data_IF_433005006238
#
_entry.id   IF_433005006238
#
_cell.length_a   1.000
_cell.length_b   1.000
_cell.length_c   1.000
_cell.angle_alpha   90.00
_cell.angle_beta   90.00
_cell.angle_gamma   90.00
#
_symmetry.space_group_name_H-M   'P 1'
#
loop_
_entity.id
_entity.type
_entity.pdbx_description
1 polymer ?
#
# COMPACT_ATOMS: atom_id res chain seq x y z
N UNK A 1 20.55 -30.13 2.75
CA UNK A 1 19.83 -28.11 2.69
C UNK A 1 21.10 -27.89 2.56
N UNK A 2 21.64 -27.57 1.54
CA UNK A 2 22.79 -26.06 1.21
C UNK A 2 22.84 -24.88 2.64
N UNK A 3 23.39 -24.75 3.19
CA UNK A 3 23.30 -23.50 3.93
C UNK A 3 23.32 -22.24 2.86
N UNK A 4 22.69 -21.51 3.18
CA UNK A 4 22.37 -20.17 2.72
C UNK A 4 23.83 -19.26 2.08
N UNK A 5 24.66 -19.35 2.98
CA UNK A 5 26.14 -18.87 3.12
C UNK A 5 26.70 -19.22 1.53
N UNK A 6 26.72 -20.73 1.43
CA UNK A 6 27.19 -21.48 0.36
C UNK A 6 26.61 -21.05 -1.27
N UNK A 7 25.10 -20.96 -1.00
CA UNK A 7 24.33 -20.59 -2.02
C UNK A 7 24.61 -19.18 -2.62
N UNK A 8 25.23 -18.48 -1.52
CA UNK A 8 25.51 -17.15 -2.28
C UNK A 8 27.03 -17.19 -2.26
N UNK A 9 27.88 -17.99 -2.49
CA UNK A 9 29.32 -17.73 -2.20
C UNK A 9 30.15 -17.51 -0.88
N UNK A 10 29.60 -17.25 -0.01
CA UNK A 10 30.05 -16.93 1.24
C UNK A 10 30.63 -17.62 2.23
N UNK A 11 31.89 -17.65 2.51
CA UNK A 11 32.38 -18.30 3.77
C UNK A 11 31.58 -18.84 4.74
N UNK A 12 30.37 -18.18 5.01
CA UNK A 12 30.42 -18.11 6.26
C UNK A 12 29.08 -17.06 6.39
N UNK A 13 28.55 -16.88 8.03
CA UNK A 13 27.64 -15.35 8.02
C UNK A 13 28.52 -14.09 8.03
N UNK A 14 27.87 -13.49 7.36
CA UNK A 14 28.49 -11.76 6.85
C UNK A 14 27.71 -10.86 7.36
N UNK A 15 28.25 -9.72 7.18
CA UNK A 15 27.38 -9.10 6.74
C UNK A 15 26.34 -8.08 6.21
N UNK A 16 25.19 -7.26 5.85
CA UNK A 16 24.67 -7.13 5.48
C UNK A 16 24.78 -6.35 3.88
N UNK A 17 26.18 -5.66 4.21
CA UNK A 17 26.65 -4.97 2.66
C UNK A 17 27.25 -6.28 1.62
N UNK A 18 28.34 -7.17 3.03
CA UNK A 18 28.72 -8.47 2.05
C UNK A 18 27.55 -9.43 1.02
N UNK A 19 26.36 -9.25 1.62
CA UNK A 19 25.57 -10.58 1.41
C UNK A 19 25.02 -9.67 0.24
N UNK A 20 24.34 -8.45 0.46
CA UNK A 20 24.24 -7.78 -1.05
C UNK A 20 25.34 -7.89 -1.94
N UNK A 21 26.15 -7.58 -2.06
CA UNK A 21 27.24 -7.27 -2.73
C UNK A 21 27.69 -9.14 -3.58
N UNK A 22 27.50 -10.07 -2.84
CA UNK A 22 27.94 -11.37 -3.19
C UNK A 22 26.25 -11.66 -4.17
N UNK A 23 25.44 -11.04 -3.94
CA UNK A 23 23.54 -11.25 -4.28
C UNK A 23 23.66 -10.90 -5.79
N UNK A 24 24.34 -9.71 -5.54
CA UNK A 24 24.57 -8.94 -6.69
C UNK A 24 25.53 -9.45 -8.33
N UNK A 25 26.92 -10.16 -7.34
CA UNK A 25 27.58 -10.91 -8.34
C UNK A 25 26.64 -11.96 -9.15
N UNK A 26 26.01 -12.91 -8.34
CA UNK A 26 25.49 -14.16 -8.65
C UNK A 26 24.38 -14.32 -9.50
N UNK A 27 23.83 -13.21 -9.42
CA UNK A 27 22.62 -12.47 -10.30
C UNK A 27 23.02 -12.72 -11.64
N UNK A 28 24.06 -12.07 -12.15
CA UNK A 28 24.49 -11.93 -13.23
C UNK A 28 25.09 -12.98 -14.28
N UNK A 29 25.68 -14.26 -12.67
CA UNK A 29 25.95 -15.26 -13.58
C UNK A 29 24.59 -16.41 -13.92
N UNK A 30 23.61 -16.11 -12.82
CA UNK A 30 22.49 -16.49 -12.99
C UNK A 30 20.92 -15.82 -14.07
N UNK A 31 21.13 -16.01 -15.26
CA UNK A 31 20.10 -15.78 -16.17
C UNK A 31 18.93 -16.01 -15.93
N UNK A 32 17.65 -15.13 -15.82
CA UNK A 32 16.06 -16.08 -15.39
C UNK A 32 15.47 -17.01 -16.30
N UNK A 33 16.10 -16.79 -17.40
CA UNK A 33 15.45 -17.23 -18.89
C UNK A 33 15.93 -18.76 -18.64
N UNK A 34 17.22 -18.65 -18.65
CA UNK A 34 17.91 -19.75 -18.65
C UNK A 34 17.64 -21.16 -17.94
N UNK A 35 17.79 -20.62 -16.15
CA UNK A 35 18.19 -21.15 -15.13
C UNK A 35 16.56 -20.83 -13.94
N UNK A 36 15.59 -20.84 -13.78
CA UNK A 36 14.16 -20.49 -13.15
C UNK A 36 14.54 -20.25 -11.48
N UNK A 37 14.76 -21.74 -11.92
CA UNK A 37 14.49 -22.87 -10.39
C UNK A 37 16.14 -22.15 -9.41
N UNK A 38 17.29 -22.01 -10.25
CA UNK A 38 18.45 -21.51 -9.79
C UNK A 38 18.06 -20.08 -9.53
N UNK A 39 17.36 -19.29 -9.96
CA UNK A 39 17.31 -17.84 -9.69
C UNK A 39 16.48 -17.98 -8.39
N UNK A 40 15.45 -18.68 -8.18
CA UNK A 40 14.28 -18.92 -6.66
C UNK A 40 15.39 -19.46 -5.80
N UNK A 41 16.14 -20.11 -6.05
CA UNK A 41 17.05 -20.99 -5.18
C UNK A 41 17.81 -19.83 -4.71
N UNK A 42 18.81 -18.74 -5.03
CA UNK A 42 19.83 -18.05 -5.32
C UNK A 42 19.01 -16.55 -4.44
N UNK A 43 17.60 -16.18 -4.83
CA UNK A 43 17.13 -15.39 -4.02
C UNK A 43 16.18 -15.67 -2.86
N UNK A 44 15.81 -16.83 -2.52
CA UNK A 44 15.70 -17.98 -1.42
C UNK A 44 17.01 -17.58 -0.52
N UNK A 45 18.00 -18.13 -0.87
CA UNK A 45 19.41 -18.22 -0.03
C UNK A 45 19.58 -16.74 0.69
N UNK A 46 19.41 -15.96 -0.50
CA UNK A 46 19.30 -14.26 -0.35
C UNK A 46 18.90 -13.59 0.88
N UNK A 47 17.47 -13.64 1.16
CA UNK A 47 16.24 -13.07 1.85
C UNK A 47 17.04 -13.85 2.92
N UNK A 48 17.33 -15.33 2.99
CA UNK A 48 17.36 -16.13 4.36
C UNK A 48 18.76 -15.23 5.08
N UNK A 49 20.07 -15.47 4.31
CA UNK A 49 21.10 -14.69 4.71
C UNK A 49 20.95 -12.99 5.35
N UNK A 50 20.01 -12.03 4.68
CA UNK A 50 19.48 -10.96 5.29
C UNK A 50 18.74 -11.11 6.41
N UNK A 51 18.26 -11.65 6.50
CA UNK A 51 17.37 -11.94 8.03
C UNK A 51 18.59 -12.57 9.20
N UNK A 52 19.00 -13.25 8.42
CA UNK A 52 20.11 -13.36 9.98
C UNK A 52 20.87 -12.50 10.06
N UNK A 53 21.58 -11.49 8.81
CA UNK A 53 22.69 -10.70 9.22
C UNK A 53 21.80 -9.61 10.06
N UNK A 54 20.58 -9.31 9.74
CA UNK A 54 19.46 -7.85 10.76
C UNK A 54 19.44 -8.30 11.74
N UNK A 55 19.61 -9.67 12.39
CA UNK A 55 18.82 -10.20 13.52
C UNK A 55 20.46 -10.27 14.57
N UNK A 56 21.85 -10.09 13.81
CA UNK A 56 22.75 -10.21 14.41
C UNK A 56 23.59 -8.57 14.63
N UNK A 57 23.22 -7.58 14.13
CA UNK A 57 23.37 -6.56 14.43
C UNK A 57 22.74 -5.80 15.60
N UNK A 58 23.87 -5.55 16.76
CA UNK A 58 23.68 -4.62 17.93
C UNK A 58 23.07 -3.26 17.52
N UNK A 59 22.20 -2.81 17.94
CA UNK A 59 21.74 -1.21 17.54
C UNK A 59 22.64 -0.65 18.12
N UNK A 60 23.47 0.38 17.90
CA UNK A 60 24.26 1.46 18.02
C UNK A 60 23.18 2.26 17.86
N UNK A 61 23.04 3.19 19.57
CA UNK A 61 22.41 4.51 19.74
C UNK A 61 22.91 5.82 18.78
N UNK A 62 22.20 6.14 17.90
CA UNK A 62 22.86 7.29 17.23
C UNK A 62 22.47 8.62 18.20
N UNK A 63 23.50 8.89 18.92
CA UNK A 63 23.38 10.05 19.83
C UNK A 63 23.55 11.45 18.95
N UNK A 64 22.74 12.38 18.62
CA UNK A 64 23.03 13.26 17.63
C UNK A 64 23.46 14.59 18.95
N UNK A 65 24.45 14.93 18.89
CA UNK A 65 24.64 16.48 19.96
C UNK A 65 25.23 17.48 18.54
N UNK A 66 24.99 18.17 19.17
CA UNK A 66 24.87 19.33 17.42
C UNK A 66 26.23 19.98 17.64
N UNK A 67 26.82 19.68 17.00
CA UNK A 67 28.28 21.10 16.42
C UNK A 67 28.63 21.04 15.32
N UNK A 68 28.71 22.83 14.71
CA UNK A 68 29.09 23.73 14.05
C UNK A 68 29.55 22.92 12.41
N UNK A 69 29.07 23.80 11.45
CA UNK A 69 29.44 23.69 9.85
C UNK A 69 31.13 24.56 9.65
N UNK A 70 31.40 23.64 8.84
CA UNK A 70 32.16 24.77 7.90
C UNK A 70 32.53 24.47 6.74
N UNK A 71 31.97 25.04 5.73
CA UNK A 71 31.44 25.06 3.80
C UNK A 71 32.71 24.97 3.41
N UNK A 72 33.12 25.49 1.93
CA UNK A 72 33.69 24.27 1.29
C UNK A 72 35.42 23.83 0.91
N UNK A 73 35.75 22.72 0.63
CA UNK A 73 36.76 23.20 -0.57
C UNK A 73 36.48 21.59 -1.83
N UNK A 74 36.31 22.07 -2.59
CA UNK A 74 36.09 21.64 -3.86
C UNK A 74 37.61 20.35 -4.55
N UNK A 75 38.18 19.02 -4.83
CA UNK A 75 37.42 18.55 -6.30
C UNK A 75 38.02 17.71 -5.55
N UNK A 76 38.35 16.28 -6.80
CA UNK A 76 37.28 15.31 -7.03
C UNK A 76 37.42 13.75 -7.44
N UNK A 77 36.51 12.74 -7.08
CA UNK A 77 37.17 11.33 -7.51
C UNK A 77 35.58 10.56 -7.56
N UNK A 78 35.10 10.73 -8.81
CA UNK A 78 34.86 10.05 -9.41
C UNK A 78 33.90 8.05 -8.74
N UNK A 79 32.96 8.49 -8.53
CA UNK A 79 32.24 6.79 -9.25
C UNK A 79 30.61 7.18 -9.42
N UNK A 80 30.44 6.47 -10.35
CA UNK A 80 29.02 6.43 -10.99
C UNK A 80 28.46 5.48 -10.07
N UNK A 81 27.08 6.23 -9.74
CA UNK A 81 26.09 5.17 -9.38
C UNK A 81 24.89 4.84 -10.54
N UNK A 82 25.74 3.80 -10.96
CA UNK A 82 24.28 2.92 -12.10
C UNK A 82 23.09 2.88 -11.36
N UNK A 83 22.38 4.07 -11.94
CA UNK A 83 20.73 3.47 -11.37
C UNK A 83 20.20 2.10 -12.67
N UNK A 84 19.92 1.06 -12.01
CA UNK A 84 19.17 -0.32 -12.69
C UNK A 84 18.38 -0.41 -12.08
N UNK A 85 17.39 0.85 -12.82
CA UNK A 85 15.57 0.77 -12.46
C UNK A 85 15.33 0.75 -14.08
N UNK A 86 15.99 0.81 -14.72
CA UNK A 86 15.43 0.61 -16.30
C UNK A 86 15.68 -0.97 -17.58
N UNK A 87 15.65 -1.61 -16.52
CA UNK A 87 15.73 -3.36 -16.80
C UNK A 87 14.26 -4.04 -16.89
N UNK A 88 13.17 -3.68 -17.15
CA UNK A 88 11.91 -4.58 -16.84
C UNK A 88 11.26 -4.78 -17.93
N UNK A 89 11.19 -3.91 -18.67
CA UNK A 89 10.52 -3.64 -20.36
C UNK A 89 11.27 -4.21 -21.75
N UNK A 90 12.16 -5.17 -21.42
CA UNK A 90 12.43 -5.90 -23.04
C UNK A 90 11.29 -7.03 -23.08
N UNK A 91 10.74 -7.27 -23.70
CA UNK A 91 10.63 -8.41 -25.32
C UNK A 91 9.14 -9.18 -24.56
N UNK A 92 8.10 -8.82 -25.33
CA UNK A 92 8.05 -9.37 -26.69
C UNK A 92 6.71 -8.64 -27.67
N UNK A 93 7.73 -7.69 -28.68
CA UNK A 93 6.65 -7.87 -30.22
C UNK A 93 6.26 -8.70 -31.04
N UNK A 94 5.80 -8.95 -31.84
CA UNK A 94 6.01 -9.70 -33.41
C UNK A 94 5.35 -8.68 -34.34
N UNK A 95 6.02 -8.84 -35.44
CA UNK A 95 6.34 -7.29 -36.05
C UNK A 95 5.29 -7.08 -37.37
N UNK A 96 5.48 -5.91 -37.65
CA UNK A 96 4.92 -5.16 -38.53
C UNK A 96 4.60 -5.46 -40.13
N UNK A 97 2.96 -4.81 -40.45
CA UNK A 97 3.53 -4.40 -41.83
C UNK A 97 1.65 -4.57 -41.86
N UNK A 98 1.26 -2.72 -42.36
CA UNK A 98 0.88 -2.46 -43.79
C UNK A 98 -0.13 -1.30 -43.46
N UNK A 99 0.97 0.61 -43.53
CA UNK A 99 0.64 0.91 -44.21
C UNK A 99 -0.45 1.92 -44.10
N UNK A 100 -0.92 3.04 -43.99
CA UNK A 100 -1.43 4.23 -44.51
C UNK A 100 -1.06 5.59 -43.61
N UNK A 101 -0.21 6.62 -44.01
CA UNK A 101 0.00 7.86 -43.75
C UNK A 101 -1.60 8.94 -44.38
N UNK A 102 -1.47 9.91 -43.18
CA UNK A 102 -1.24 10.97 -42.70
C UNK A 102 -2.36 11.77 -42.39
N UNK A 103 -1.44 12.68 -41.41
CA UNK A 103 -1.50 13.89 -41.11
C UNK A 103 -1.86 14.80 -39.19
N UNK A 104 -1.15 15.55 -38.77
CA UNK A 104 -0.35 15.88 -37.70
C UNK A 104 -1.02 17.44 -38.27
N UNK A 105 -2.09 18.16 -37.12
CA UNK A 105 -2.75 19.03 -36.72
C UNK A 105 -2.12 19.90 -35.28
N UNK A 106 -0.56 19.66 -35.36
CA UNK A 106 -0.49 20.24 -33.75
C UNK A 106 0.52 21.64 -33.96
N UNK A 107 0.63 22.48 -35.39
CA UNK A 107 1.12 23.21 -35.37
C UNK A 107 0.69 25.02 -35.48
N UNK A 108 -0.72 24.99 -34.42
CA UNK A 108 -1.32 25.83 -34.09
C UNK A 108 -1.65 25.88 -32.51
N UNK A 109 -1.03 26.68 -31.81
CA UNK A 109 -1.11 27.28 -30.28
C UNK A 109 -0.10 27.27 -29.56
N UNK A 110 0.45 28.39 -29.66
CA UNK A 110 1.41 28.96 -28.81
C UNK A 110 0.84 30.77 -28.03
N UNK A 111 0.62 30.90 -27.05
CA UNK A 111 0.69 32.31 -26.68
C UNK A 111 -0.67 32.67 -26.58
N UNK A 112 -2.20 32.58 -25.90
CA UNK A 112 -2.62 33.69 -25.17
C UNK A 112 -2.07 34.09 -24.04
N UNK A 113 -2.09 35.54 -24.18
CA UNK A 113 -2.02 35.86 -22.70
C UNK A 113 -2.98 37.50 -23.24
N UNK A 114 -4.14 37.07 -22.45
CA UNK A 114 -4.83 38.27 -21.71
C UNK A 114 -6.02 39.54 -22.39
N UNK A 115 -6.98 39.19 -22.11
CA UNK A 115 -8.20 39.91 -21.60
C UNK A 115 -9.81 39.98 -22.49
N UNK A 116 -10.70 40.04 -21.64
CA UNK A 116 -11.72 40.38 -21.77
C UNK A 116 -13.05 40.15 -23.01
N UNK A 117 -14.37 39.55 -22.16
CA UNK A 117 -15.75 39.68 -22.01
C UNK A 117 -15.84 40.74 -23.37
N UNK A 118 -16.86 39.77 -24.19
CA UNK A 118 -18.35 40.03 -24.31
C UNK A 118 -19.33 39.52 -24.83
N UNK A 119 -19.79 38.82 -24.59
CA UNK A 119 -20.89 38.01 -24.60
C UNK A 119 -21.82 38.90 -26.00
N UNK A 120 -21.70 38.29 -27.10
CA UNK A 120 -22.84 39.23 -28.19
C UNK A 120 -23.28 38.11 -28.23
N UNK A 121 -25.08 38.42 -28.12
CA UNK A 121 -25.98 37.75 -28.19
C UNK A 121 -26.99 37.97 -29.84
N UNK A 122 -25.82 37.08 -29.91
CA UNK A 122 -27.04 36.71 -31.79
C UNK A 122 -28.38 36.57 -31.91
N UNK A 123 -28.82 38.30 -32.71
CA UNK A 123 -30.10 37.96 -32.99
C UNK A 123 -29.93 37.27 -34.55
N UNK A 124 -30.95 36.16 -34.17
CA UNK A 124 -30.89 35.14 -35.81
C UNK A 124 -32.28 35.89 -36.28
N UNK A 125 -32.45 36.76 -36.17
CA UNK A 125 -33.58 37.52 -36.86
C UNK A 125 -33.38 37.96 -38.07
N UNK A 126 -32.11 39.04 -37.91
CA UNK A 126 -31.12 39.86 -39.12
C UNK A 126 -30.90 39.11 -39.64
N UNK A 127 -30.28 37.52 -39.04
CA UNK A 127 -29.53 36.60 -40.90
C UNK A 127 -31.06 36.47 -41.81
N UNK A 128 -32.24 36.76 -41.43
CA UNK A 128 -33.44 36.30 -42.57
C UNK A 128 -34.01 37.54 -42.85
N UNK A 129 -33.86 38.65 -42.76
CA UNK A 129 -34.64 39.61 -43.21
C UNK A 129 -33.44 40.59 -44.29
N UNK A 130 -33.83 40.86 -45.47
CA UNK A 130 -33.04 41.74 -46.71
C UNK A 130 -32.05 41.48 -47.19
N UNK A 131 -32.14 41.32 -48.08
CA UNK A 131 -31.52 41.76 -49.01
C UNK A 131 -31.97 41.96 -50.76
N UNK A 132 -33.24 42.14 -50.48
CA UNK A 132 -33.99 42.07 -51.77
C UNK A 132 -33.48 43.05 -53.06
N UNK A 133 -32.79 42.59 -54.38
CA UNK A 133 -32.37 43.20 -55.76
C UNK A 133 -33.29 45.06 -56.28
N UNK A 134 -32.65 46.08 -55.31
CA UNK A 134 -33.54 46.76 -56.39
C UNK A 134 -33.25 46.83 -57.95
N UNK A 135 -34.41 46.70 -58.79
CA UNK A 135 -34.48 46.17 -60.37
C UNK A 135 -33.69 47.11 -61.28
N UNK A 136 -32.44 47.36 -60.99
CA UNK A 136 -31.71 47.86 -62.30
C UNK A 136 -31.80 47.55 -63.76
N UNK A 137 -32.17 48.61 -64.42
CA UNK A 137 -32.21 48.41 -65.83
C UNK A 137 -31.17 47.77 -66.59
N UNK A 138 -31.19 46.93 -67.30
CA UNK A 138 -29.73 46.46 -68.46
C UNK A 138 -29.34 48.02 -69.03
N UNK A 139 -27.99 47.81 -68.90
CA UNK A 139 -27.30 49.00 -70.20
C UNK A 139 -27.79 49.44 -71.64
N UNK A 140 -28.49 50.28 -71.99
CA UNK A 140 -28.68 50.65 -73.39
C UNK A 140 -27.29 50.97 -74.09
N UNK A 141 -26.46 49.53 -74.91
CA UNK A 141 -26.24 49.86 -76.33
C UNK A 141 -24.89 48.42 -75.93
N UNK A 142 -25.55 47.48 -76.81
CA UNK A 142 -24.35 46.91 -78.03
C UNK A 142 -25.75 45.75 -78.72
N UNK A 143 -25.63 45.40 -79.85
CA UNK A 143 -26.02 44.88 -80.82
C UNK A 143 -25.95 43.02 -80.45
N UNK A 144 -27.36 42.54 -80.66
CA UNK A 144 -27.46 41.33 -80.78
C UNK A 144 -26.98 40.26 -80.16
N UNK A 145 -27.66 40.05 -78.80
CA UNK A 145 -26.75 38.66 -78.76
C UNK A 145 -27.95 38.44 -77.21
N UNK A 146 -29.35 38.76 -77.05
CA UNK A 146 -30.02 38.86 -75.58
C UNK A 146 -30.27 37.58 -74.97
N UNK A 147 -30.47 36.69 -76.00
CA UNK A 147 -30.83 35.11 -75.75
C UNK A 147 -29.51 34.41 -74.66
N UNK A 148 -28.20 34.74 -74.82
CA UNK A 148 -27.46 34.56 -73.73
C UNK A 148 -27.44 34.48 -72.11
N UNK A 149 -27.68 35.77 -71.95
CA UNK A 149 -27.45 36.70 -71.13
C UNK A 149 -28.39 36.02 -69.63
N UNK A 150 -29.60 35.85 -70.09
CA UNK A 150 -31.12 35.49 -68.94
C UNK A 150 -30.63 34.25 -68.89
N UNK A 151 -29.85 33.16 -69.60
CA UNK A 151 -29.76 31.58 -69.26
C UNK A 151 -28.91 31.49 -68.13
N UNK A 152 -28.00 32.38 -68.18
CA UNK A 152 -26.00 32.52 -67.10
C UNK A 152 -26.50 32.66 -65.64
N UNK A 153 -27.12 34.03 -65.71
CA UNK A 153 -27.03 34.80 -64.20
C UNK A 153 -28.24 34.26 -63.40
N UNK A 154 -29.88 33.79 -63.66
CA UNK A 154 -30.44 33.04 -63.52
C UNK A 154 -30.09 31.64 -62.59
N UNK A 155 -28.96 30.80 -63.59
CA UNK A 155 -28.50 29.45 -62.69
C UNK A 155 -27.69 29.78 -62.15
N UNK A 156 -26.87 30.95 -61.97
CA UNK A 156 -25.97 30.96 -60.66
C UNK A 156 -26.37 31.57 -59.50
N UNK A 157 -27.82 32.48 -59.47
CA UNK A 157 -28.35 32.97 -57.97
C UNK A 157 -29.03 31.52 -57.74
N UNK A 158 -29.50 30.67 -58.08
CA UNK A 158 -30.37 29.64 -57.77
C UNK A 158 -29.09 28.56 -57.50
N UNK A 159 -28.18 28.35 -57.83
CA UNK A 159 -27.01 27.65 -57.46
C UNK A 159 -26.72 27.58 -56.36
N UNK A 160 -26.23 29.10 -55.63
CA UNK A 160 -25.16 30.09 -54.29
C UNK A 160 -26.27 29.54 -53.42
N UNK A 161 -27.67 29.40 -53.41
CA UNK A 161 -28.89 29.52 -52.52
C UNK A 161 -29.00 27.66 -52.34
N UNK A 162 -28.95 26.89 -53.28
CA UNK A 162 -28.59 25.35 -53.18
C UNK A 162 -27.69 25.14 -52.16
N UNK A 163 -26.23 25.75 -52.77
CA UNK A 163 -25.21 25.46 -51.90
C UNK A 163 -25.01 25.20 -51.07
N UNK A 164 -25.62 26.93 -49.99
CA UNK A 164 -25.71 27.13 -48.45
C UNK A 164 -26.95 26.23 -47.79
N UNK A 165 -28.04 25.80 -48.68
CA UNK A 165 -28.62 25.18 -47.88
C UNK A 165 -27.83 23.53 -47.88
N UNK A 166 -27.50 23.11 -48.48
CA UNK A 166 -27.11 21.53 -49.43
C UNK A 166 -25.59 21.72 -47.93
N UNK A 167 -24.87 22.94 -47.85
CA UNK A 167 -23.68 22.75 -46.89
C UNK A 167 -24.56 23.03 -45.26
N UNK A 168 -25.61 23.55 -44.89
CA UNK A 168 -26.13 23.57 -43.89
C UNK A 168 -26.81 22.24 -43.35
N UNK A 169 -27.17 21.64 -44.45
CA UNK A 169 -27.68 20.11 -44.52
C UNK A 169 -26.78 19.12 -44.21
N UNK A 170 -25.55 19.50 -44.82
CA UNK A 170 -24.33 18.15 -45.28
C UNK A 170 -23.50 18.71 -43.71
N UNK A 171 -23.79 19.80 -43.19
CA UNK A 171 -23.31 19.85 -40.97
C UNK A 171 -24.17 19.23 -40.51
N UNK A 172 -25.30 19.27 -40.79
CA UNK A 172 -26.87 18.98 -39.88
C UNK A 172 -26.61 17.40 -40.01
N UNK A 173 -25.93 16.67 -41.00
CA UNK A 173 -26.31 15.64 -41.64
C UNK A 173 -24.59 15.47 -40.97
N UNK A 174 -23.55 16.00 -40.61
CA UNK A 174 -22.53 15.29 -40.24
C UNK A 174 -22.20 15.25 -38.74
N UNK A 175 -23.18 16.27 -37.83
CA UNK A 175 -23.67 16.47 -36.64
C UNK A 175 -24.57 15.35 -36.06
N UNK A 176 -25.26 14.87 -37.12
CA UNK A 176 -25.85 13.79 -36.71
C UNK A 176 -25.27 12.19 -37.15
N UNK A 177 -24.78 12.22 -37.88
CA UNK A 177 -23.73 10.75 -37.86
C UNK A 177 -22.73 10.69 -37.36
N UNK A 178 -22.04 11.63 -36.99
CA UNK A 178 -20.41 11.94 -36.14
C UNK A 178 -21.09 12.16 -34.67
N UNK A 179 -22.01 13.21 -34.38
CA UNK A 179 -22.05 13.35 -32.85
C UNK A 179 -22.49 12.71 -31.84
N UNK A 180 -23.87 11.13 -32.55
CA UNK A 180 -23.85 10.61 -31.68
C UNK A 180 -22.87 9.01 -31.25
N UNK A 181 -21.25 9.38 -32.20
CA UNK A 181 -19.79 8.86 -31.60
C UNK A 181 -19.17 9.50 -30.80
N UNK A 182 -19.33 10.67 -31.21
CA UNK A 182 -18.21 11.93 -30.57
C UNK A 182 -18.81 12.00 -29.22
N UNK A 183 -20.10 12.22 -29.45
CA UNK A 183 -20.92 13.37 -28.29
C UNK A 183 -20.54 12.16 -26.52
N UNK A 184 -20.97 11.09 -26.81
CA UNK A 184 -20.78 9.97 -25.89
C UNK A 184 -19.20 10.51 -25.21
N UNK A 185 -18.45 10.42 -25.55
CA UNK A 185 -16.83 10.27 -25.58
C UNK A 185 -16.68 11.86 -24.61
N UNK A 186 -17.07 12.76 -25.39
CA UNK A 186 -16.88 13.67 -24.69
C UNK A 186 -17.48 14.18 -23.85
N UNK A 187 -19.04 14.06 -23.24
CA UNK A 187 -19.59 13.71 -22.03
C UNK A 187 -19.07 13.30 -21.23
N UNK A 188 -18.18 11.82 -21.44
CA UNK A 188 -17.41 11.03 -20.33
C UNK A 188 -16.32 12.14 -20.05
N UNK A 189 -15.34 12.69 -21.15
CA UNK A 189 -14.33 13.40 -20.96
C UNK A 189 -14.50 14.49 -19.68
N UNK A 190 -15.74 15.22 -20.26
CA UNK A 190 -16.27 16.30 -19.25
C UNK A 190 -16.73 16.22 -17.93
N UNK A 191 -17.33 14.63 -17.67
CA UNK A 191 -17.44 14.10 -16.58
C UNK A 191 -16.63 13.59 -15.59
N UNK A 192 -15.42 12.95 -16.24
CA UNK A 192 -14.49 12.51 -15.61
C UNK A 192 -13.12 13.96 -14.73
N UNK A 193 -13.24 15.34 -15.61
CA UNK A 193 -12.78 16.13 -14.94
C UNK A 193 -13.78 16.73 -14.06
N UNK A 194 -15.24 16.60 -13.93
CA UNK A 194 -15.67 16.98 -13.07
C UNK A 194 -15.91 16.07 -11.47
N UNK A 195 -15.58 14.78 -11.86
CA UNK A 195 -15.69 14.12 -10.51
C UNK A 195 -14.73 14.43 -9.53
N UNK A 196 -13.33 15.22 -9.97
CA UNK A 196 -12.68 14.84 -8.61
C UNK A 196 -12.93 16.06 -7.60
N UNK A 197 -13.28 17.41 -8.45
CA UNK A 197 -14.38 18.84 -7.59
C UNK A 197 -15.13 18.43 -7.05
N UNK A 198 -16.18 17.37 -7.48
CA UNK A 198 -17.31 16.68 -6.76
C UNK A 198 -17.13 16.11 -5.77
N UNK A 199 -15.78 14.80 -5.81
CA UNK A 199 -15.83 14.20 -3.99
C UNK A 199 -14.72 15.29 -2.98
N UNK A 200 -13.80 16.14 -3.82
CA UNK A 200 -13.77 17.17 -2.92
C UNK A 200 -15.07 17.89 -2.00
N UNK A 201 -15.88 18.24 -2.79
CA UNK A 201 -16.70 18.95 -1.99
C UNK A 201 -17.62 17.95 -1.23
N UNK A 202 -17.91 17.31 -1.46
CA UNK A 202 -18.89 15.89 -1.12
C UNK A 202 -18.00 15.29 0.45
N UNK A 203 -16.67 15.38 0.17
CA UNK A 203 -15.78 14.86 1.24
C UNK A 203 -16.10 15.61 2.64
N UNK A 204 -15.43 17.15 1.61
CA UNK A 204 -15.62 18.38 2.67
C UNK A 204 -16.43 18.14 3.86
N UNK A 205 -18.13 18.14 2.75
CA UNK A 205 -19.14 18.61 3.88
C UNK A 205 -19.55 17.18 4.69
N UNK A 206 -18.98 16.05 4.39
CA UNK A 206 -19.22 14.80 5.20
C UNK A 206 -17.91 14.60 6.59
N UNK A 207 -16.82 14.79 5.98
CA UNK A 207 -15.69 14.66 6.89
C UNK A 207 -15.93 15.98 8.04
N UNK A 208 -15.96 17.16 7.16
CA UNK A 208 -15.89 18.31 8.20
C UNK A 208 -14.12 18.77 7.87
N UNK A 209 -13.41 18.50 6.82
CA UNK A 209 -12.32 18.84 6.67
C UNK A 209 -11.94 19.46 5.46
N UNK A 210 -11.05 20.45 5.64
CA UNK A 210 -10.26 21.07 3.86
C UNK A 210 -9.44 20.32 3.37
N UNK A 211 -9.51 20.30 1.98
CA UNK A 211 -9.14 19.17 1.00
C UNK A 211 -8.61 19.51 -0.29
N UNK A 212 -6.81 19.39 -0.35
CA UNK A 212 -6.44 19.61 -1.61
C UNK A 212 -6.29 18.82 -2.68
N UNK A 213 -6.73 18.54 -3.96
CA UNK A 213 -6.49 17.38 -4.70
C UNK A 213 -5.26 18.05 -5.97
N UNK A 214 -4.52 16.81 -5.80
CA UNK A 214 -3.14 17.37 -7.01
C UNK A 214 -3.96 18.03 -8.25
N UNK A 215 -2.88 19.12 -8.81
CA UNK A 215 -2.95 19.50 -10.43
C UNK A 215 -2.42 18.82 -11.15
N UNK A 216 -1.69 17.63 -10.73
CA UNK A 216 -1.82 16.16 -11.49
C UNK A 216 -2.82 15.08 -11.73
N UNK A 217 -3.65 15.56 -11.16
CA UNK A 217 -4.63 13.97 -11.30
C UNK A 217 -5.13 14.54 -12.63
N UNK A 218 -5.12 15.05 -13.60
CA UNK A 218 -6.03 15.67 -14.88
C UNK A 218 -5.27 15.02 -15.73
N UNK A 219 -3.97 14.18 -15.04
CA UNK A 219 -2.74 14.50 -16.35
C UNK A 219 -2.21 12.52 -16.41
N UNK A 220 -2.48 12.02 -15.00
CA UNK A 220 -2.50 11.05 -14.72
C UNK A 220 -3.53 9.97 -14.34
N UNK A 221 -3.94 8.65 -14.45
CA UNK A 221 -5.11 7.57 -14.32
C UNK A 221 -4.76 7.62 -12.63
N UNK A 222 -3.50 6.74 -12.33
CA UNK A 222 -3.59 6.64 -11.02
C UNK A 222 -3.69 7.73 -10.18
N UNK A 223 -3.12 8.93 -10.22
CA UNK A 223 -3.10 10.28 -9.35
C UNK A 223 -4.34 10.26 -9.15
N UNK A 224 -5.15 10.96 -10.04
CA UNK A 224 -6.69 11.16 -9.98
C UNK A 224 -7.45 10.52 -9.05
N UNK A 225 -7.37 10.04 -7.85
CA UNK A 225 -7.97 9.41 -6.46
C UNK A 225 -7.38 9.93 -5.53
N UNK A 226 -6.01 10.77 -5.78
CA UNK A 226 -5.58 11.39 -4.05
C UNK A 226 -6.47 12.47 -3.73
N UNK A 227 -6.15 12.75 -2.92
CA UNK A 227 -6.57 13.93 -1.81
C UNK A 227 -5.23 14.14 -0.52
N UNK A 228 -5.42 15.37 0.12
CA UNK A 228 -4.40 15.65 1.09
C UNK A 228 -5.52 16.84 1.83
N UNK A 229 -5.06 16.51 3.31
CA UNK A 229 -5.92 17.50 4.03
C UNK A 229 -4.88 18.50 3.65
N UNK A 230 -5.53 19.48 4.02
CA UNK A 230 -5.06 20.93 3.61
C UNK A 230 -4.31 21.82 4.69
N UNK A 231 -4.62 21.26 6.13
CA UNK A 231 -3.80 21.93 7.32
C UNK A 231 -2.40 20.82 7.36
N UNK A 232 -2.38 19.14 6.98
CA UNK A 232 -1.46 18.77 6.80
C UNK A 232 -1.50 17.74 5.85
N UNK A 233 -0.73 18.35 4.52
CA UNK A 233 -0.14 18.13 3.33
C UNK A 233 0.79 16.72 3.37
N UNK A 234 1.05 16.24 4.80
CA UNK A 234 1.79 14.87 4.62
C UNK A 234 0.33 13.86 4.63
N UNK A 235 -0.42 14.03 5.10
CA UNK A 235 -1.75 13.00 5.35
C UNK A 235 -2.07 13.16 3.93
N UNK A 236 -1.97 11.94 2.76
CA UNK A 236 -2.28 11.68 1.59
C UNK A 236 -3.18 10.63 1.56
N UNK A 237 -4.34 10.58 0.87
CA UNK A 237 -5.69 8.89 0.60
C UNK A 237 -6.30 9.22 -0.51
N UNK A 238 -6.52 8.54 -0.94
CA UNK A 238 -7.38 8.22 -2.17
C UNK A 238 -8.89 8.01 -1.94
N UNK A 239 -9.73 8.58 -2.86
CA UNK A 239 -11.60 9.01 -2.66
C UNK A 239 -11.36 8.50 -4.37
N UNK A 240 -12.61 7.46 -4.79
CA UNK A 240 -12.79 6.97 -5.74
C UNK A 240 -14.63 7.18 -5.93
N UNK A 241 -14.97 8.08 -6.79
CA UNK A 241 -16.03 8.36 -7.20
C UNK A 241 -17.35 7.05 -7.54
N UNK A 242 -18.25 6.80 -7.10
CA UNK A 242 -19.15 5.60 -7.44
C UNK A 242 -20.55 6.33 -7.77
N UNK A 243 -20.84 7.29 -7.55
CA UNK A 243 -22.33 7.68 -7.61
C UNK A 243 -23.40 7.29 -7.08
N UNK A 244 -24.02 7.30 -6.95
CA UNK A 244 -25.05 7.06 -5.98
C UNK A 244 -25.68 7.51 -4.59
N UNK A 245 -25.07 8.69 -5.09
CA UNK A 245 -25.10 9.06 -3.38
C UNK A 245 -26.59 9.46 -2.86
N UNK A 246 -26.30 8.93 -1.65
CA UNK A 246 -27.80 9.14 -0.79
C UNK A 246 -27.29 8.83 0.86
N UNK A 247 -27.62 9.91 0.87
CA UNK A 247 -26.88 10.81 2.64
C UNK A 247 -27.72 10.03 3.87
N UNK A 248 -29.26 9.78 3.75
CA UNK A 248 -30.06 9.29 4.27
C UNK A 248 -29.98 7.41 4.20
N UNK A 249 -29.28 6.98 3.50
CA UNK A 249 -29.28 5.86 3.23
C UNK A 249 -27.78 5.24 3.55
N UNK A 250 -26.72 6.19 3.95
CA UNK A 250 -25.70 5.59 4.00
C UNK A 250 -24.70 5.88 2.81
N UNK A 251 -25.03 5.96 1.83
CA UNK A 251 -24.49 5.97 0.57
C UNK A 251 -23.74 7.30 0.14
N UNK A 252 -22.50 7.62 0.39
CA UNK A 252 -21.61 8.90 0.44
C UNK A 252 -21.39 8.83 -1.36
N UNK A 253 -21.67 8.11 -2.31
CA UNK A 253 -21.39 8.22 -3.21
C UNK A 253 -19.86 8.04 -4.06
N UNK A 254 -19.14 7.78 -3.36
CA UNK A 254 -17.48 7.31 -3.24
C UNK A 254 -17.14 6.81 -2.26
N UNK A 255 -16.18 5.70 -2.86
CA UNK A 255 -15.42 4.97 -1.45
C UNK A 255 -14.29 5.92 -1.23
N UNK A 256 -13.66 5.50 -0.10
CA UNK A 256 -12.33 6.40 0.70
C UNK A 256 -11.91 5.37 1.25
N UNK A 257 -10.49 5.19 1.34
CA UNK A 257 -9.77 4.95 2.65
C UNK A 257 -9.51 5.88 3.59
N UNK A 258 -10.28 7.00 3.98
CA UNK A 258 -9.58 8.26 4.30
C UNK A 258 -9.81 7.85 6.12
N UNK A 259 -10.84 6.88 6.74
CA UNK A 259 -10.37 6.85 8.04
C UNK A 259 -9.25 6.06 8.38
N UNK A 260 -9.05 5.00 7.38
CA UNK A 260 -7.44 3.82 7.41
C UNK A 260 -5.94 4.90 7.97
N UNK A 261 -6.21 5.81 6.66
CA UNK A 261 -5.27 7.23 6.81
C UNK A 261 -5.18 7.77 8.00
N UNK A 262 -5.94 8.40 8.69
CA UNK A 262 -6.66 9.25 9.66
C UNK A 262 -6.00 8.37 10.99
N UNK A 263 -6.19 6.37 11.03
CA UNK A 263 -5.55 5.31 11.92
C UNK A 263 -4.15 5.41 11.71
N UNK A 264 -3.98 5.60 10.62
CA UNK A 264 -2.60 4.88 10.71
C UNK A 264 -1.32 6.46 11.21
N UNK A 265 -1.90 7.66 10.77
CA UNK A 265 -1.05 8.55 11.38
C UNK A 265 -1.22 8.50 12.59
N UNK A 266 -2.78 8.29 13.88
CA UNK A 266 -2.72 8.48 14.58
C UNK A 266 -1.81 7.08 15.74
N UNK A 267 -1.69 6.05 15.02
CA UNK A 267 -1.04 5.22 15.42
C UNK A 267 0.85 5.15 15.46
N UNK A 268 1.11 5.93 14.42
CA UNK A 268 2.41 6.66 14.12
C UNK A 268 2.72 7.74 15.30
N UNK A 269 2.05 8.53 15.74
CA UNK A 269 2.03 9.48 16.24
C UNK A 269 2.00 9.24 17.71
N UNK A 270 1.18 7.81 18.26
CA UNK A 270 1.23 7.15 19.67
C UNK A 270 2.37 6.37 19.70
N UNK A 271 3.04 5.89 18.06
CA UNK A 271 4.30 5.12 18.61
C UNK A 271 5.67 6.01 18.77
N UNK A 272 5.61 7.44 18.20
CA UNK A 272 6.71 8.03 18.25
C UNK A 272 7.14 8.37 19.93
N UNK A 273 5.76 8.33 20.52
CA UNK A 273 5.97 8.84 22.32
C UNK A 273 6.78 7.91 22.65
N UNK A 274 6.52 6.20 22.42
CA UNK A 274 7.31 5.24 22.66
C UNK A 274 8.04 4.94 22.01
N UNK A 275 9.84 5.46 21.41
CA UNK A 275 10.38 4.91 20.60
C UNK A 275 11.01 3.53 21.34
N UNK A 276 11.14 2.93 22.07
CA UNK A 276 11.48 1.56 22.77
C UNK A 276 10.44 0.83 22.49
N UNK A 277 9.24 0.06 22.34
CA UNK A 277 8.48 -0.65 21.62
C UNK A 277 8.23 -0.37 19.86
N UNK A 278 9.48 -0.96 19.11
CA UNK A 278 9.01 -0.80 17.63
C UNK A 278 7.73 -0.96 16.98
N UNK A 279 7.07 -0.21 16.44
CA UNK A 279 5.98 -0.08 15.59
C UNK A 279 6.39 -0.32 14.32
N UNK A 280 5.94 -2.23 13.28
CA UNK A 280 5.88 -2.24 12.10
C UNK A 280 4.64 -2.60 11.71
N UNK A 281 4.65 -1.91 10.31
CA UNK A 281 3.34 -2.20 9.61
C UNK A 281 3.46 -3.28 8.28
N UNK A 282 2.35 -3.96 7.91
CA UNK A 282 2.22 -4.49 6.32
C UNK A 282 3.60 -5.42 6.27
N UNK A 283 4.44 -6.48 6.63
CA UNK A 283 5.99 -6.51 6.27
C UNK A 283 6.33 -6.48 5.02
N UNK A 284 5.44 -7.35 4.40
CA UNK A 284 5.57 -7.60 2.59
C UNK A 284 5.40 -6.12 1.95
N UNK A 285 4.38 -5.16 2.42
CA UNK A 285 4.05 -4.51 1.24
C UNK A 285 4.65 -2.69 1.84
N UNK A 286 4.97 -2.32 2.93
CA UNK A 286 5.79 -1.67 3.62
C UNK A 286 7.03 -1.24 4.16
N UNK A 287 7.30 -0.76 4.26
CA UNK A 287 8.74 -0.62 4.48
C UNK A 287 8.64 -0.43 6.16
N UNK A 288 10.15 -0.22 7.07
CA UNK A 288 9.92 -0.18 8.12
C UNK A 288 9.15 1.55 8.92
N UNK A 289 9.50 2.74 8.09
CA UNK A 289 9.30 4.00 8.45
C UNK A 289 7.83 4.38 7.92
N UNK A 290 7.14 3.22 6.99
CA UNK A 290 5.87 3.37 6.45
C UNK A 290 5.73 3.99 5.05
N UNK A 291 7.03 4.21 4.54
CA UNK A 291 6.57 5.30 3.21
C UNK A 291 5.87 4.36 2.12
N UNK A 292 6.13 3.34 1.95
CA UNK A 292 4.96 2.77 0.87
C UNK A 292 3.50 2.72 1.16
N UNK A 293 3.13 3.31 2.33
CA UNK A 293 1.53 3.54 2.41
C UNK A 293 1.87 5.24 2.24
N UNK A 294 2.62 5.87 2.21
CA UNK A 294 2.39 7.39 2.03
C UNK A 294 1.42 8.26 0.97
N UNK A 295 1.63 6.89 -0.56
CA UNK A 295 1.31 7.08 -1.54
C UNK A 295 -0.07 7.04 -1.35
N UNK A 296 -1.26 6.99 -0.22
CA UNK A 296 -2.72 7.19 0.28
C UNK A 296 -3.29 5.59 -0.18
N UNK A 297 -2.26 4.35 0.03
CA UNK A 297 -2.77 3.20 0.42
C UNK A 297 -2.72 2.51 2.12
N UNK A 298 -2.99 3.22 2.92
CA UNK A 298 -2.58 2.97 4.25
C UNK A 298 -2.40 1.50 4.82
N UNK A 299 -1.82 0.98 5.78
CA UNK A 299 -1.79 -0.78 6.38
C UNK A 299 -3.08 -0.37 7.05
N UNK A 300 -3.43 -2.01 7.00
CA UNK A 300 -4.31 -2.46 7.66
C UNK A 300 -3.73 -3.28 9.21
N UNK A 301 -2.39 -3.61 8.92
CA UNK A 301 -1.62 -4.46 9.74
C UNK A 301 -0.97 -3.92 10.77
N UNK A 302 -0.67 -3.78 12.19
CA UNK A 302 -0.12 -3.04 12.86
C UNK A 302 0.94 -3.63 14.14
N UNK A 303 2.26 -4.10 14.04
CA UNK A 303 2.62 -5.03 15.18
C UNK A 303 3.69 -4.41 15.57
N UNK A 304 3.56 -4.31 16.83
CA UNK A 304 4.39 -3.54 18.19
C UNK A 304 5.47 -4.63 18.62
N UNK A 305 6.51 -4.56 19.00
CA UNK A 305 7.54 -5.48 19.39
C UNK A 305 7.62 -5.26 20.80
N UNK A 306 6.98 -6.06 21.83
CA UNK A 306 7.26 -5.81 22.85
C UNK A 306 7.97 -6.67 23.86
N UNK A 307 8.79 -6.42 24.62
CA UNK A 307 9.69 -7.19 25.66
C UNK A 307 8.68 -7.91 26.75
N UNK A 308 9.22 -8.96 27.48
CA UNK A 308 8.36 -10.63 27.86
C UNK A 308 7.74 -9.61 29.15
N UNK A 309 8.48 -8.44 29.67
CA UNK A 309 8.07 -7.68 30.92
C UNK A 309 8.07 -6.22 31.11
N UNK A 310 7.43 -5.12 31.58
CA UNK A 310 7.69 -4.17 31.65
C UNK A 310 6.93 -3.44 30.90
N UNK A 311 5.97 -3.65 29.78
CA UNK A 311 4.97 -3.30 28.76
C UNK A 311 3.49 -2.62 29.03
N UNK A 312 3.49 -3.05 30.56
CA UNK A 312 1.90 -3.04 31.13
C UNK A 312 1.57 -1.45 30.78
N UNK A 313 2.47 -0.29 31.55
CA UNK A 313 2.01 1.22 30.71
C UNK A 313 1.71 1.50 29.66
N UNK A 314 2.70 0.80 28.49
CA UNK A 314 2.05 1.00 27.26
C UNK A 314 1.19 0.60 26.64
N UNK A 315 0.78 -0.89 27.18
CA UNK A 315 -0.48 -1.67 26.42
C UNK A 315 -1.40 -1.23 27.50
N UNK A 316 -1.70 0.03 28.40
CA UNK A 316 -2.57 0.09 28.80
C UNK A 316 -2.86 1.37 27.89
N UNK A 317 -1.63 2.21 27.78
CA UNK A 317 -2.09 3.58 26.87
C UNK A 317 -2.37 3.27 25.37
N UNK A 318 -2.19 2.52 25.09
CA UNK A 318 -2.13 2.26 24.08
C UNK A 318 -3.69 1.78 23.52
N UNK A 319 -3.98 1.02 24.28
CA UNK A 319 -5.88 0.25 24.58
C UNK A 319 -6.19 1.51 24.44
N UNK A 320 -6.16 2.65 25.61
CA UNK A 320 -6.99 3.90 25.82
C UNK A 320 -6.67 4.37 24.69
N UNK A 321 -5.46 4.93 23.78
CA UNK A 321 -5.61 5.60 22.16
C UNK A 321 -6.39 4.87 21.41
N UNK A 322 -6.34 3.68 21.45
CA UNK A 322 -7.71 2.93 20.29
C UNK A 322 -9.07 3.18 20.70
N UNK A 323 -9.36 3.26 21.93
CA UNK A 323 -10.60 3.56 23.06
C UNK A 323 -10.75 5.12 22.56
N UNK A 324 -10.37 6.00 22.58
CA UNK A 324 -10.02 7.34 22.25
C UNK A 324 -10.38 7.20 20.61
N UNK A 325 -9.33 6.73 19.72
CA UNK A 325 -9.95 6.93 18.38
C UNK A 325 -11.13 6.57 17.69
N UNK A 326 -11.35 5.25 18.35
CA UNK A 326 -12.79 4.59 18.59
C UNK A 326 -14.39 5.66 18.56
N UNK A 327 -13.84 6.30 19.24
CA UNK A 327 -15.08 7.43 19.70
C UNK A 327 -14.94 8.74 18.66
N UNK A 328 -13.91 8.90 17.95
CA UNK A 328 -13.86 9.95 16.86
C UNK A 328 -15.16 10.15 15.74
N UNK A 329 -15.59 11.36 15.33
CA UNK A 329 -16.67 11.13 14.91
C UNK A 329 -16.30 10.46 12.72
N UNK A 330 -14.97 10.57 12.42
CA UNK A 330 -14.59 10.20 11.07
C UNK A 330 -14.33 8.07 11.79
N UNK A 331 -14.21 7.80 12.38
CA UNK A 331 -14.26 6.63 12.69
C UNK A 331 -15.82 5.56 13.06
N UNK A 332 -16.30 6.57 13.77
CA UNK A 332 -17.97 6.14 13.76
C UNK A 332 -18.85 6.06 12.22
N UNK A 333 -18.31 7.54 11.81
CA UNK A 333 -18.70 7.55 10.14
C UNK A 333 -18.48 6.26 9.71
N UNK A 334 -17.22 5.61 9.28
CA UNK A 334 -17.10 4.48 8.59
C UNK A 334 -15.69 3.99 9.59
N UNK A 335 -16.31 2.90 10.07
CA UNK A 335 -14.90 1.81 11.09
C UNK A 335 -14.15 1.56 9.65
N UNK A 336 -12.78 2.11 10.08
CA UNK A 336 -11.72 1.10 9.39
C UNK A 336 -11.24 0.10 9.95
N UNK A 337 -10.55 -1.01 8.67
CA UNK A 337 -10.68 -2.23 8.57
C UNK A 337 -9.03 -2.25 9.27
N UNK A 338 -8.56 -2.81 10.50
CA UNK A 338 -7.62 -3.05 10.46
C UNK A 338 -6.98 -4.06 11.93
N UNK A 339 -5.78 -4.39 12.06
CA UNK A 339 -5.41 -5.55 13.09
C UNK A 339 -4.36 -4.51 14.04
N UNK A 340 -4.02 -5.16 15.20
CA UNK A 340 -3.31 -4.29 16.25
C UNK A 340 -2.29 -5.80 16.57
N UNK A 341 -1.06 -6.20 16.81
CA UNK A 341 -0.83 -7.07 17.09
C UNK A 341 0.44 -6.86 18.22
N UNK A 342 0.48 -7.28 19.42
CA UNK A 342 1.59 -7.18 20.43
C UNK A 342 2.36 -8.27 20.26
N UNK A 343 3.43 -8.69 19.75
CA UNK A 343 3.98 -9.60 19.85
C UNK A 343 5.62 -9.58 20.40
N UNK A 344 6.15 -10.74 21.58
CA UNK A 344 7.10 -10.77 21.84
C UNK A 344 8.03 -11.95 20.85
N UNK A 345 9.06 -11.17 20.39
CA UNK A 345 10.33 -11.90 19.27
C UNK A 345 9.21 -12.55 17.83
N UNK A 346 8.43 -13.18 17.82
CA UNK A 346 7.78 -14.36 17.08
C UNK A 346 6.55 -14.66 17.32
N UNK A 347 6.14 -14.55 18.66
CA UNK A 347 4.62 -15.30 19.41
C UNK A 347 4.19 -14.12 19.36
N UNK A 348 2.95 -14.38 19.34
CA UNK A 348 2.06 -13.13 19.40
C UNK A 348 1.11 -13.33 21.38
N UNK A 349 1.49 -12.28 21.77
CA UNK A 349 1.33 -12.25 23.04
C UNK A 349 -0.40 -11.22 23.35
N UNK A 350 -1.31 -10.22 22.66
CA UNK A 350 -2.11 -10.09 22.51
C UNK A 350 -2.73 -9.04 21.27
N UNK A 351 -3.93 -9.35 20.60
CA UNK A 351 -4.01 -9.07 19.28
C UNK A 351 -5.33 -8.49 19.81
N UNK A 352 -6.16 -7.75 18.55
CA UNK A 352 -6.94 -6.86 18.45
C UNK A 352 -7.42 -6.40 16.95
N UNK A 353 -8.23 -7.07 16.22
CA UNK A 353 -9.05 -7.03 15.03
C UNK A 353 -10.64 -6.60 14.91
N UNK A 354 -10.09 -5.21 14.74
CA UNK A 354 -11.51 -4.14 14.07
C UNK A 354 -12.86 -5.38 13.71
N UNK A 355 -12.37 -6.03 12.40
CA UNK A 355 -13.55 -6.48 11.84
C UNK A 355 -14.11 -7.87 12.31
N UNK A 356 -13.80 -8.61 13.65
CA UNK A 356 -13.95 -9.28 14.71
C UNK A 356 -14.24 -8.82 15.94
N UNK A 357 -14.02 -8.06 16.25
CA UNK A 357 -14.18 -7.30 17.63
C UNK A 357 -15.46 -6.98 17.74
N UNK A 358 -16.06 -7.35 18.72
CA UNK A 358 -17.98 -6.74 19.37
C UNK A 358 -18.02 -5.42 20.01
N UNK A 359 -16.96 -5.27 20.75
CA UNK A 359 -16.95 -4.23 21.31
C UNK A 359 -15.22 -3.28 21.33
N UNK A 360 -15.01 -2.44 21.14
CA UNK A 360 -13.87 -1.54 21.27
C UNK A 360 -12.91 -1.87 21.78
N UNK A 361 -11.64 -1.99 21.17
CA UNK A 361 -10.65 -2.44 21.63
C UNK A 361 -10.54 -0.97 23.43
N UNK A 362 -10.11 -1.73 24.61
CA UNK A 362 -9.92 -0.60 25.84
C UNK A 362 -8.42 -1.00 26.45
N UNK A 363 -7.79 0.28 26.86
CA UNK A 363 -6.33 -0.43 27.49
C UNK A 363 -6.71 -1.74 28.71
N UNK A 364 -8.02 -2.02 29.37
CA UNK A 364 -7.99 -2.91 30.44
C UNK A 364 -8.62 -4.17 29.57
N UNK A 365 -8.78 -4.37 28.39
CA UNK A 365 -9.12 -5.50 28.11
C UNK A 365 -7.68 -6.26 26.94
N UNK A 366 -7.17 -5.35 26.52
CA UNK A 366 -5.37 -5.14 26.07
C UNK A 366 -4.36 -5.68 27.03
N UNK A 367 -4.23 -4.85 28.27
CA UNK A 367 -3.36 -5.02 29.39
C UNK A 367 -3.62 -6.92 29.69
N UNK A 368 -5.10 -6.57 29.99
CA UNK A 368 -5.60 -8.23 30.45
C UNK A 368 -4.98 -9.47 29.71
N UNK A 369 -4.99 -9.04 28.47
CA UNK A 369 -4.49 -10.43 27.49
C UNK A 369 -3.02 -10.27 26.96
N UNK A 370 -2.38 -9.11 27.64
CA UNK A 370 -0.71 -9.39 27.72
C UNK A 370 -0.97 -10.02 28.88
N UNK A 371 -1.20 -9.39 30.30
CA UNK A 371 -0.71 -10.08 31.47
C UNK A 371 -0.91 -11.74 31.53
N UNK A 372 -1.88 -12.23 31.21
CA UNK A 372 -2.33 -13.47 31.12
C UNK A 372 -1.59 -14.23 29.76
N UNK A 373 -1.32 -13.71 28.73
CA UNK A 373 -0.29 -14.54 27.72
C UNK A 373 0.77 -14.11 27.36
N UNK A 374 1.88 -13.31 28.12
CA UNK A 374 3.40 -12.80 27.72
C UNK A 374 3.64 -13.99 28.13
N UNK A 375 3.93 -14.79 29.40
CA UNK A 375 4.23 -15.90 29.64
C UNK A 375 4.12 -17.23 28.74
N UNK A 376 2.85 -17.44 28.32
CA UNK A 376 3.04 -18.55 27.28
C UNK A 376 3.66 -17.71 25.59
N UNK A 377 3.61 -16.38 25.19
CA UNK A 377 4.07 -15.92 24.46
C UNK A 377 5.93 -16.39 24.41
N UNK A 378 6.05 -16.40 25.69
CA UNK A 378 7.41 -16.48 25.71
C UNK A 378 8.12 -18.33 25.69
N UNK A 379 6.94 -18.54 26.63
CA UNK A 379 7.63 -20.30 26.08
C UNK A 379 7.19 -20.84 25.13
N UNK A 380 6.16 -20.21 23.82
CA UNK A 380 6.71 -20.26 22.39
C UNK A 380 7.18 -19.74 22.21
N UNK A 381 8.27 -18.72 22.03
CA UNK A 381 8.72 -18.56 21.71
C UNK A 381 10.51 -19.31 22.00
N UNK A 382 10.50 -19.82 23.28
CA UNK A 382 11.75 -21.02 23.50
C UNK A 382 11.50 -21.92 23.14
N UNK A 383 10.05 -22.53 22.83
CA UNK A 383 9.98 -23.49 22.26
C UNK A 383 10.43 -23.43 20.36
N UNK A 384 9.62 -22.81 19.68
CA UNK A 384 9.80 -22.40 18.27
C UNK A 384 11.71 -21.77 17.87
N UNK A 385 11.80 -20.27 18.68
CA UNK A 385 12.76 -19.81 17.97
C UNK A 385 13.66 -19.90 18.53
N UNK A 386 14.23 -20.43 19.52
CA UNK A 386 15.50 -21.27 20.09
C UNK A 386 15.76 -21.87 19.96
N UNK A 387 14.34 -23.02 19.50
CA UNK A 387 14.72 -24.79 18.91
C UNK A 387 14.41 -25.82 20.08
N UNK A 388 13.80 -25.44 20.89
CA UNK A 388 14.06 -26.57 21.89
C UNK A 388 12.46 -27.72 21.37
N UNK A 389 11.59 -27.23 20.44
CA UNK A 389 10.95 -28.24 20.09
C UNK A 389 11.55 -29.19 19.08
N UNK A 390 12.19 -28.79 18.44
CA UNK A 390 13.15 -29.39 16.81
C UNK A 390 13.77 -30.74 17.72
N UNK A 391 14.10 -30.95 18.73
CA UNK A 391 14.60 -32.15 19.57
C UNK A 391 13.78 -33.08 19.77
N UNK A 392 12.48 -32.55 20.25
CA UNK A 392 11.28 -33.64 20.41
C UNK A 392 10.42 -33.97 19.15
N UNK A 393 10.58 -32.69 18.26
CA UNK A 393 9.78 -32.93 16.72
C UNK A 393 10.41 -31.93 15.32
N UNK A 394 10.78 -33.20 14.73
CA UNK A 394 12.40 -33.01 14.27
C UNK A 394 11.03 -32.06 12.40
N UNK A 395 10.07 -32.28 12.49
CA UNK A 395 9.92 -31.34 11.42
C UNK A 395 8.77 -30.44 12.40
N UNK A 396 9.52 -29.41 12.74
CA UNK A 396 8.26 -28.30 13.72
C UNK A 396 6.91 -27.97 13.03
N UNK A 397 6.63 -28.33 11.92
CA UNK A 397 5.82 -27.57 11.11
C UNK A 397 4.84 -28.33 10.95
N UNK A 398 5.34 -30.21 11.33
CA UNK A 398 4.58 -31.20 11.66
C UNK A 398 4.28 -30.98 13.69
N UNK A 399 4.66 -30.08 14.12
CA UNK A 399 4.10 -29.86 15.51
C UNK A 399 2.88 -28.77 15.74
N UNK A 400 1.95 -29.34 16.70
CA UNK A 400 0.31 -28.28 16.85
C UNK A 400 0.35 -27.91 18.26
N UNK A 401 0.71 -27.23 19.05
CA UNK A 401 0.27 -26.98 20.55
C UNK A 401 -1.40 -27.13 20.43
N UNK A 402 -1.71 -28.35 21.23
CA UNK A 402 -3.02 -28.82 21.45
C UNK A 402 -3.56 -28.73 22.87
N UNK A 403 -2.53 -27.71 23.91
CA UNK A 403 -2.98 -27.59 24.93
C UNK A 403 -2.06 -26.24 25.38
N UNK A 404 -2.51 -25.14 26.34
CA UNK A 404 -1.97 -24.18 26.95
C UNK A 404 -1.91 -23.67 27.94
N UNK A 405 -1.25 -23.48 29.30
CA UNK A 405 -1.84 -22.44 30.23
C UNK A 405 -0.38 -23.02 31.42
N UNK A 406 -1.64 -22.86 32.63
CA UNK A 406 -0.62 -23.40 33.75
C UNK A 406 -0.80 -24.19 34.39
N UNK A 407 0.29 -24.93 35.07
CA UNK A 407 0.34 -25.87 36.01
C UNK A 407 0.81 -26.09 36.87
N UNK A 408 0.66 -26.91 37.94
CA UNK A 408 1.39 -27.14 39.47
C UNK A 408 1.35 -28.43 39.63
N UNK A 409 2.90 -28.72 40.20
CA UNK A 409 3.08 -30.25 40.39
C UNK A 409 4.26 -29.91 41.82
N UNK A 410 3.89 -30.57 42.89
CA UNK A 410 3.97 -29.90 44.01
C UNK A 410 3.56 -28.66 44.48
N UNK A 411 4.67 -27.91 45.04
CA UNK A 411 4.82 -26.37 45.73
C UNK A 411 5.20 -25.76 44.28
N UNK A 412 5.47 -26.03 43.37
CA UNK A 412 6.14 -25.32 42.02
C UNK A 412 4.64 -24.89 41.08
N UNK A 413 5.10 -23.59 40.73
CA UNK A 413 4.11 -23.90 39.25
C UNK A 413 4.95 -23.21 38.28
N UNK A 414 3.75 -23.87 37.08
CA UNK A 414 4.83 -24.05 35.79
C UNK A 414 3.49 -23.34 34.94
N UNK A 415 4.31 -22.62 33.62
CA UNK A 415 3.47 -22.10 32.77
C UNK A 415 3.73 -23.47 31.94
N UNK A 416 2.63 -24.19 31.21
CA UNK A 416 2.76 -25.15 30.58
C UNK A 416 2.47 -25.07 28.66
N UNK A 417 2.62 -25.68 28.08
CA UNK A 417 2.12 -26.10 26.76
C UNK A 417 2.86 -27.76 26.07
N UNK A 418 1.73 -28.49 25.89
CA UNK A 418 1.53 -29.55 25.03
C UNK A 418 1.52 -29.50 23.80
N UNK A 419 3.03 -30.04 22.86
CA UNK A 419 2.72 -30.21 21.75
C UNK A 419 2.22 -31.80 21.24
N UNK A 420 1.76 -32.00 20.21
CA UNK A 420 1.39 -33.11 19.65
C UNK A 420 2.40 -32.88 17.99
N UNK A 421 2.42 -34.52 17.61
CA UNK A 421 3.07 -34.87 15.98
C UNK A 421 1.42 -35.23 15.28
N UNK A 422 1.42 -33.91 14.04
CA UNK A 422 0.44 -33.86 12.97
C UNK A 422 0.83 -35.12 12.56
N UNK A 423 1.96 -35.77 11.97
CA UNK A 423 2.34 -37.00 11.12
C UNK A 423 1.75 -37.58 11.62
N UNK A 424 0.91 -38.45 12.50
CA UNK A 424 0.29 -39.58 13.03
C UNK A 424 0.89 -40.41 14.04
N UNK A 425 2.30 -40.01 14.23
CA UNK A 425 2.77 -40.77 15.56
C UNK A 425 2.21 -40.86 16.93
N UNK A 426 1.35 -39.93 17.13
CA UNK A 426 0.48 -40.25 18.14
C UNK A 426 1.39 -39.78 18.87
N UNK A 427 2.70 -39.09 19.50
CA UNK A 427 3.45 -38.53 20.75
C UNK A 427 2.85 -37.05 21.12
N UNK A 428 2.88 -37.02 21.97
CA UNK A 428 2.78 -35.39 22.68
C UNK A 428 3.93 -35.37 23.66
N UNK A 429 4.53 -34.21 24.17
CA UNK A 429 4.95 -33.83 25.12
C UNK A 429 4.88 -32.40 25.33
N UNK A 430 4.70 -32.91 26.99
CA UNK A 430 4.62 -31.32 27.62
C UNK A 430 6.00 -30.88 28.05
N UNK A 431 5.72 -29.30 27.50
CA UNK A 431 6.53 -28.50 27.79
C UNK A 431 6.45 -27.80 28.93
N UNK A 432 7.10 -27.61 30.48
CA UNK A 432 7.01 -26.88 31.42
C UNK A 432 7.88 -26.08 31.84
N UNK A 433 7.55 -24.88 31.67
CA UNK A 433 8.65 -23.69 32.19
C UNK A 433 8.17 -23.30 33.60
N UNK A 434 9.22 -22.90 34.65
CA UNK A 434 9.07 -22.98 35.82
C UNK A 434 8.98 -21.29 35.89
N UNK A 435 8.11 -20.86 36.60
CA UNK A 435 7.43 -19.37 36.84
C UNK A 435 9.01 -18.58 37.28
N UNK A 436 9.55 -18.95 37.62
CA UNK A 436 10.79 -18.13 37.70
C UNK A 436 11.95 -18.32 36.79
N UNK A 437 12.00 -18.81 36.07
CA UNK A 437 12.47 -19.28 34.46
C UNK A 437 13.68 -19.93 34.95
N UNK A 438 13.85 -20.29 35.69
CA UNK A 438 15.15 -21.25 35.93
C UNK A 438 15.10 -22.81 35.34
N UNK A 439 14.29 -23.23 34.43
CA UNK A 439 14.33 -24.56 33.96
C UNK A 439 13.00 -24.88 33.08
N UNK A 440 13.09 -25.57 32.59
CA UNK A 440 12.37 -26.08 31.17
C UNK A 440 11.94 -27.47 31.30
N UNK A 441 11.35 -28.31 31.32
CA UNK A 441 11.21 -29.37 31.59
C UNK A 441 10.00 -29.75 30.12
N UNK A 442 11.10 -30.82 29.91
CA UNK A 442 9.77 -31.33 28.24
C UNK A 442 10.51 -32.99 28.76
N UNK A 443 8.82 -33.34 28.80
CA UNK A 443 8.48 -34.93 29.39
C UNK A 443 7.25 -35.42 28.08
N UNK A 444 7.07 -36.54 27.42
CA UNK A 444 6.00 -36.85 26.88
C UNK A 444 4.95 -36.93 28.32
N UNK A 445 4.04 -37.16 27.46
CA UNK A 445 2.91 -36.99 27.77
C UNK A 445 2.36 -38.04 29.29
N UNK A 446 2.83 -39.27 28.40
CA UNK A 446 2.62 -40.36 29.16
C UNK A 446 2.82 -40.55 30.57
N UNK A 447 4.22 -39.68 30.71
CA UNK A 447 5.06 -39.50 32.28
C UNK A 447 4.58 -38.84 32.76
N UNK A 448 3.55 -37.77 32.68
CA UNK A 448 3.24 -36.23 33.32
C UNK A 448 3.47 -36.49 35.31
N UNK A 449 3.99 -36.12 35.64
CA UNK A 449 4.16 -35.57 36.97
C UNK A 449 5.47 -36.15 37.28
N UNK A 450 6.39 -36.47 36.75
CA UNK A 450 7.73 -37.12 37.16
C UNK A 450 8.82 -36.83 36.75
N UNK A 451 8.96 -35.30 37.36
CA UNK A 451 10.05 -34.44 36.98
C UNK A 451 11.65 -34.83 36.96
N UNK A 452 11.94 -35.70 38.68
CA UNK A 452 12.98 -35.99 39.28
C UNK A 452 13.90 -36.50 37.97
N UNK A 453 13.26 -37.48 37.40
CA UNK A 453 13.95 -38.49 36.40
C UNK A 453 14.47 -37.80 34.92
N UNK A 454 14.51 -36.51 34.59
CA UNK A 454 14.80 -35.55 33.97
C UNK A 454 16.00 -35.00 33.91
N UNK A 455 17.27 -35.04 32.90
CA UNK A 455 18.62 -34.43 33.49
C UNK A 455 19.20 -33.44 32.07
N UNK A 456 19.37 -32.50 33.23
CA UNK A 456 19.89 -31.51 32.19
C UNK A 456 20.21 -31.80 30.71
N UNK A 457 19.71 -31.21 30.08
CA UNK A 457 20.23 -31.35 28.25
C UNK A 457 20.84 -30.26 27.32
N UNK A 458 20.28 -29.43 27.74
CA UNK A 458 20.59 -27.63 27.41
C UNK A 458 19.90 -26.83 27.85
N UNK A 459 20.78 -25.19 27.36
CA UNK A 459 20.96 -24.56 28.31
C UNK A 459 20.29 -22.93 27.08
N UNK A 460 19.39 -22.74 26.99
CA UNK A 460 18.90 -21.14 26.53
C UNK A 460 18.72 -20.11 27.29
N UNK A 461 19.65 -18.80 26.55
CA UNK A 461 19.60 -17.89 27.04
C UNK A 461 18.63 -16.73 26.63
N UNK A 462 17.84 -15.83 27.36
CA UNK A 462 17.31 -15.08 27.28
C UNK A 462 17.37 -13.57 27.02
N UNK A 463 16.76 -13.03 25.89
CA UNK A 463 17.13 -11.89 25.72
C UNK A 463 17.52 -10.90 26.88
N UNK A 464 17.62 -10.74 27.89
CA UNK A 464 18.14 -10.42 29.28
C UNK A 464 19.38 -10.72 29.91
N UNK A 465 19.74 -12.01 29.11
CA UNK A 465 20.83 -12.89 29.41
C UNK A 465 20.30 -14.05 30.83
N UNK A 466 19.04 -13.86 31.10
CA UNK A 466 18.42 -14.51 31.85
C UNK A 466 18.87 -16.85 31.29
N UNK A 467 19.30 -17.07 32.13
CA UNK A 467 19.78 -18.81 31.00
C UNK A 467 18.44 -19.81 31.93
N UNK A 468 17.60 -20.31 30.90
CA UNK A 468 16.80 -21.22 31.11
C UNK A 468 17.39 -22.68 30.85
N UNK A 469 17.42 -23.54 32.26
CA UNK A 469 18.15 -24.55 32.14
C UNK A 469 16.93 -25.97 31.38
N UNK A 470 17.64 -26.59 30.27
CA UNK A 470 16.32 -27.10 29.85
C UNK A 470 16.43 -29.16 30.26
N UNK A 471 15.29 -29.13 30.27
CA UNK A 471 15.90 -30.61 31.11
C UNK A 471 14.59 -31.87 30.18
N UNK A 472 15.27 -33.51 30.22
CA UNK A 472 15.03 -33.99 29.44
C UNK A 472 15.04 -35.77 29.56
N UNK A 473 13.95 -36.21 29.52
CA UNK A 473 14.56 -38.01 29.24
C UNK A 473 15.76 -37.99 28.53
N UNK A 474 16.50 -38.85 29.44
CA UNK A 474 18.08 -39.60 28.60
C UNK A 474 17.58 -40.36 27.31
N UNK A 475 18.02 -40.28 26.21
CA UNK A 475 17.35 -40.92 24.64
C UNK A 475 17.85 -42.34 25.09
#
# INVERSE_FOLDING_TARGET
>A
MNSPWRELGLPGPSDTETIKRAYAQRIKEVHPEEDPEGFQALHRAYQMARRMATDRQPRRPSFQSPEVRPEPQETPAESEDLDFSALEDAEEEPPEEAESEDLDFSALEDTEEEEKEQTEDWDFEELLEEDEPEDRPPPEDLPHQAEEYETVWGRHRRKRRLDKVVLVLAVLILVLLVGPAVLPGMVERVQQNTYPKTILRQMEEDWGVELVSSPQNNKREELRYLYWLEDNPEICFQAIYRGGRDVEAGKLGYDTNYPNVRLFWRLREFAAQWPEYPLSFDVEQTDHEGEGASGGSPPSLFVFQMPMHGGEDFVQALGDELETISQESWYQKQMPEFQVYLVYRYSIIANYNSTTATEPCTGETLLLQYEEQSALALLHSILYYDGVVYEDFPDADGSEVIRSGEATFGDEEYWMMVCWDRDGSGRSIDYLLRKDLSALYCQPSLYMGYLSDLTPAETVTLEDGTPVTVYRLLK
#
